data_IF_348103053416
#
_entry.id   IF_348103053416
#
_cell.length_a   1.000
_cell.length_b   1.000
_cell.length_c   1.000
_cell.angle_alpha   90.00
_cell.angle_beta   90.00
_cell.angle_gamma   90.00
#
_symmetry.space_group_name_H-M   'P 1'
#
loop_
_entity.id
_entity.type
_entity.pdbx_description
1 polymer ?
2 water ?
#
# COMPACT_ATOMS: atom_id res chain seq x y z
N UNK A 10 19.12 22.45 -24.00
CA UNK A 10 20.16 21.54 -24.54
C UNK A 10 20.20 20.21 -23.79
N UNK A 11 20.29 19.13 -24.55
CA UNK A 11 20.28 17.78 -24.01
C UNK A 11 21.51 17.48 -23.14
N UNK A 12 22.65 18.07 -23.49
CA UNK A 12 23.89 17.90 -22.73
C UNK A 12 23.75 18.50 -21.32
N UNK A 13 23.13 19.67 -21.24
CA UNK A 13 22.91 20.36 -19.97
C UNK A 13 22.01 19.57 -19.04
N UNK A 14 20.93 18.99 -19.58
CA UNK A 14 20.06 18.10 -18.80
C UNK A 14 20.84 16.86 -18.35
N UNK A 15 21.59 16.27 -19.27
CA UNK A 15 22.38 15.06 -18.97
C UNK A 15 23.40 15.25 -17.88
N UNK A 16 24.06 16.40 -17.87
CA UNK A 16 25.07 16.73 -16.84
C UNK A 16 24.42 16.73 -15.44
N UNK A 17 23.30 17.43 -15.31
CA UNK A 17 22.60 17.56 -14.03
C UNK A 17 22.02 16.21 -13.56
N UNK A 18 21.47 15.43 -14.48
CA UNK A 18 21.02 14.07 -14.16
C UNK A 18 22.18 13.21 -13.66
N UNK A 19 23.31 13.26 -14.37
CA UNK A 19 24.52 12.53 -13.98
C UNK A 19 24.97 12.85 -12.54
N UNK A 20 25.02 14.15 -12.21
CA UNK A 20 25.42 14.58 -10.86
C UNK A 20 24.37 14.23 -9.78
N UNK A 21 23.09 14.31 -10.14
CA UNK A 21 22.03 13.92 -9.22
C UNK A 21 22.04 12.41 -8.95
N UNK A 22 22.31 11.62 -9.99
CA UNK A 22 22.44 10.18 -9.86
C UNK A 22 23.52 9.78 -8.85
N UNK A 23 24.71 10.35 -9.00
CA UNK A 23 25.86 10.07 -8.13
C UNK A 23 25.58 10.35 -6.65
N UNK A 24 24.87 11.45 -6.38
CA UNK A 24 24.49 11.83 -5.02
C UNK A 24 23.43 10.90 -4.43
N UNK A 25 22.39 10.61 -5.21
CA UNK A 25 21.25 9.83 -4.72
C UNK A 25 21.59 8.38 -4.38
N UNK A 26 22.49 7.79 -5.14
CA UNK A 26 22.95 6.43 -4.88
C UNK A 26 23.78 6.34 -3.59
N UNK A 27 24.40 7.46 -3.21
CA UNK A 27 25.22 7.54 -1.99
C UNK A 27 24.39 7.53 -0.69
N UNK A 34 16.62 2.26 7.08
CA UNK A 34 16.91 1.10 7.93
C UNK A 34 16.28 -0.17 7.36
N UNK A 35 17.10 -0.97 6.69
CA UNK A 35 16.67 -2.26 6.15
C UNK A 35 16.30 -3.26 7.24
N UNK A 36 17.06 -3.27 8.33
CA UNK A 36 16.80 -4.19 9.43
C UNK A 36 15.47 -3.93 10.13
N UNK A 37 15.02 -2.67 10.12
CA UNK A 37 13.69 -2.33 10.63
C UNK A 37 12.58 -2.87 9.74
N UNK A 38 12.81 -2.85 8.41
CA UNK A 38 11.88 -3.49 7.48
C UNK A 38 11.80 -4.98 7.77
N UNK A 39 12.96 -5.64 7.85
CA UNK A 39 13.04 -7.08 8.05
C UNK A 39 12.42 -7.49 9.39
N UNK A 40 12.71 -6.72 10.43
CA UNK A 40 12.15 -7.00 11.76
C UNK A 40 10.61 -6.95 11.78
N UNK A 41 10.03 -5.90 11.21
CA UNK A 41 8.56 -5.79 11.17
C UNK A 41 7.93 -6.89 10.29
N UNK A 42 8.46 -7.07 9.08
CA UNK A 42 7.89 -8.05 8.13
C UNK A 42 7.92 -9.48 8.70
N UNK A 43 9.06 -9.86 9.23
CA UNK A 43 9.26 -11.17 9.82
C UNK A 43 8.42 -11.38 11.08
N UNK A 44 8.30 -10.33 11.89
CA UNK A 44 7.44 -10.38 13.08
C UNK A 44 6.02 -10.86 12.73
N UNK A 45 5.46 -10.30 11.67
CA UNK A 45 4.10 -10.67 11.22
C UNK A 45 4.10 -11.76 10.14
N UNK A 46 5.28 -12.27 9.79
CA UNK A 46 5.44 -13.24 8.69
C UNK A 46 4.90 -12.72 7.35
N UNK A 47 5.12 -11.44 7.08
CA UNK A 47 4.81 -10.86 5.78
C UNK A 47 5.76 -11.27 4.67
N UNK A 48 5.22 -11.41 3.46
CA UNK A 48 6.01 -11.36 2.24
C UNK A 48 5.78 -9.98 1.61
N UNK A 49 6.85 -9.35 1.15
CA UNK A 49 6.77 -8.10 0.43
C UNK A 49 6.74 -8.41 -1.06
N UNK A 50 5.78 -7.83 -1.77
CA UNK A 50 5.72 -8.00 -3.21
C UNK A 50 6.15 -6.67 -3.82
N UNK A 51 7.37 -6.65 -4.35
CA UNK A 51 8.00 -5.42 -4.80
C UNK A 51 8.14 -5.42 -6.33
N UNK A 52 7.54 -4.41 -6.96
CA UNK A 52 7.56 -4.30 -8.41
C UNK A 52 8.22 -2.97 -8.80
N UNK A 53 9.52 -3.02 -9.10
CA UNK A 53 10.24 -1.78 -9.42
C UNK A 53 9.69 -1.12 -10.67
N UNK A 54 9.47 0.19 -10.60
CA UNK A 54 8.89 0.94 -11.72
C UNK A 54 7.43 1.30 -11.46
N UNK A 55 6.80 0.63 -10.48
CA UNK A 55 5.39 0.88 -10.19
C UNK A 55 5.21 1.57 -8.87
N UNK A 56 4.16 2.38 -8.74
CA UNK A 56 3.92 3.15 -7.53
C UNK A 56 3.46 2.33 -6.34
N UNK A 57 2.68 1.29 -6.61
CA UNK A 57 2.05 0.49 -5.54
C UNK A 57 3.00 -0.54 -4.93
N UNK A 58 2.93 -0.66 -3.61
CA UNK A 58 3.63 -1.71 -2.90
C UNK A 58 2.58 -2.59 -2.24
N UNK A 59 2.91 -3.87 -2.12
CA UNK A 59 2.04 -4.85 -1.49
C UNK A 59 2.80 -5.71 -0.48
N UNK A 60 2.19 -5.91 0.69
CA UNK A 60 2.67 -6.90 1.64
C UNK A 60 1.51 -7.86 1.93
N UNK A 61 1.83 -9.14 2.08
CA UNK A 61 0.82 -10.19 2.28
C UNK A 61 1.30 -11.19 3.32
N UNK A 62 0.38 -11.60 4.18
CA UNK A 62 0.64 -12.63 5.16
C UNK A 62 -0.57 -13.54 5.35
N UNK A 63 -0.32 -14.68 5.99
CA UNK A 63 -1.37 -15.57 6.47
C UNK A 63 -1.39 -15.56 8.00
N UNK A 64 -2.59 -15.42 8.59
CA UNK A 64 -2.73 -15.35 10.04
C UNK A 64 -2.84 -16.73 10.69
N UNK A 65 -2.82 -16.76 12.03
CA UNK A 65 -2.97 -18.00 12.79
C UNK A 65 -4.31 -18.68 12.52
N UNK A 66 -5.35 -17.88 12.25
CA UNK A 66 -6.68 -18.40 11.97
C UNK A 66 -6.94 -18.73 10.49
N UNK A 67 -5.90 -18.65 9.66
CA UNK A 67 -6.00 -19.04 8.26
C UNK A 67 -6.52 -17.97 7.32
N UNK A 68 -6.52 -16.72 7.78
CA UNK A 68 -6.86 -15.61 6.89
C UNK A 68 -5.66 -15.16 6.09
N UNK A 69 -5.90 -14.61 4.92
CA UNK A 69 -4.85 -13.97 4.14
C UNK A 69 -5.11 -12.48 4.22
N UNK A 70 -4.07 -11.74 4.62
CA UNK A 70 -4.15 -10.29 4.73
C UNK A 70 -3.21 -9.62 3.72
N UNK A 71 -3.79 -8.84 2.80
CA UNK A 71 -3.01 -8.04 1.86
C UNK A 71 -3.10 -6.58 2.28
N UNK A 72 -1.99 -5.87 2.19
CA UNK A 72 -1.97 -4.43 2.44
C UNK A 72 -1.33 -3.76 1.25
N UNK A 73 -2.04 -2.81 0.67
CA UNK A 73 -1.53 -2.07 -0.50
C UNK A 73 -1.46 -0.59 -0.20
N UNK A 74 -0.41 0.04 -0.71
CA UNK A 74 -0.22 1.47 -0.55
C UNK A 74 0.56 2.05 -1.74
N UNK A 75 0.35 3.34 -1.98
CA UNK A 75 0.94 4.05 -3.11
C UNK A 75 2.08 4.93 -2.60
N UNK A 76 3.29 4.53 -2.94
CA UNK A 76 4.49 5.15 -2.38
C UNK A 76 4.64 6.62 -2.83
N UNK A 77 4.14 6.94 -4.03
CA UNK A 77 4.21 8.29 -4.54
C UNK A 77 3.23 9.22 -3.82
N UNK A 78 2.09 8.67 -3.41
CA UNK A 78 1.10 9.42 -2.64
C UNK A 78 1.67 9.75 -1.25
N UNK A 79 2.47 8.83 -0.71
CA UNK A 79 3.00 8.94 0.65
C UNK A 79 4.30 9.73 0.72
N UNK A 80 5.23 9.39 -0.15
CA UNK A 80 6.56 9.98 -0.16
C UNK A 80 6.83 10.67 -1.49
N UNK A 111 -3.00 12.66 4.44
CA UNK A 111 -3.74 11.39 4.37
C UNK A 111 -3.47 10.57 3.12
N UNK A 112 -3.16 9.29 3.31
CA UNK A 112 -2.88 8.38 2.22
C UNK A 112 -3.91 7.25 2.16
N UNK A 113 -4.19 6.77 0.96
CA UNK A 113 -5.10 5.63 0.78
C UNK A 113 -4.36 4.32 1.01
N UNK A 114 -4.82 3.53 1.99
CA UNK A 114 -4.30 2.19 2.23
C UNK A 114 -5.42 1.17 2.12
N UNK A 115 -5.24 0.20 1.22
CA UNK A 115 -6.23 -0.88 1.01
C UNK A 115 -5.78 -2.15 1.74
N UNK A 116 -6.59 -2.58 2.71
CA UNK A 116 -6.38 -3.84 3.41
C UNK A 116 -7.46 -4.84 2.96
N UNK A 117 -7.01 -5.91 2.30
CA UNK A 117 -7.90 -6.94 1.80
C UNK A 117 -7.66 -8.23 2.60
N UNK A 118 -8.75 -8.75 3.15
CA UNK A 118 -8.68 -9.95 4.00
C UNK A 118 -9.59 -11.04 3.44
N UNK A 119 -9.02 -12.21 3.19
CA UNK A 119 -9.78 -13.35 2.69
C UNK A 119 -9.62 -14.54 3.64
N UNK A 120 -10.49 -15.52 3.51
CA UNK A 120 -10.43 -16.71 4.37
C UNK A 120 -9.98 -17.94 3.60
N UNK A 124 -11.18 -17.24 -4.45
CA UNK A 124 -12.28 -18.19 -4.57
C UNK A 124 -13.39 -17.93 -3.57
N UNK A 125 -13.03 -17.92 -2.27
CA UNK A 125 -13.98 -17.65 -1.19
C UNK A 125 -13.97 -16.14 -0.88
N UNK A 126 -15.08 -15.62 -0.33
CA UNK A 126 -15.24 -14.18 -0.08
C UNK A 126 -14.09 -13.46 0.65
N UNK A 127 -13.91 -12.20 0.25
CA UNK A 127 -12.88 -11.33 0.78
C UNK A 127 -13.53 -9.97 1.10
N UNK A 128 -13.06 -9.30 2.14
CA UNK A 128 -13.52 -7.95 2.42
C UNK A 128 -12.38 -6.98 2.12
N UNK A 129 -12.66 -6.00 1.28
CA UNK A 129 -11.74 -4.90 1.04
C UNK A 129 -12.04 -3.72 1.94
N UNK A 130 -11.10 -3.44 2.85
CA UNK A 130 -11.18 -2.26 3.70
C UNK A 130 -10.33 -1.17 3.08
N UNK A 131 -10.98 -0.08 2.68
CA UNK A 131 -10.29 1.09 2.20
C UNK A 131 -10.08 2.05 3.37
N UNK A 132 -8.81 2.26 3.69
CA UNK A 132 -8.43 3.08 4.83
C UNK A 132 -7.79 4.39 4.41
N UNK A 133 -7.89 5.37 5.30
CA UNK A 133 -7.12 6.60 5.20
C UNK A 133 -6.13 6.62 6.33
N UNK A 134 -4.85 6.82 6.02
CA UNK A 134 -3.80 6.83 7.03
C UNK A 134 -3.29 8.24 7.24
N UNK A 135 -3.28 8.69 8.49
CA UNK A 135 -2.69 9.97 8.85
C UNK A 135 -1.18 9.81 8.81
N UNK A 136 -0.53 10.53 7.91
CA UNK A 136 0.92 10.39 7.70
C UNK A 136 1.74 10.87 8.90
N UNK A 137 1.26 11.93 9.55
CA UNK A 137 1.93 12.48 10.74
C UNK A 137 1.67 11.64 12.00
N UNK A 138 0.43 11.21 12.18
CA UNK A 138 0.00 10.50 13.39
C UNK A 138 0.29 8.99 13.36
N UNK A 139 0.32 8.43 12.15
CA UNK A 139 0.44 6.98 11.98
C UNK A 139 -0.82 6.27 12.41
N UNK A 140 -1.96 6.91 12.16
CA UNK A 140 -3.28 6.38 12.53
C UNK A 140 -4.10 6.08 11.28
N UNK A 141 -5.04 5.16 11.41
CA UNK A 141 -5.88 4.70 10.30
C UNK A 141 -7.36 5.05 10.56
N UNK A 142 -8.09 5.32 9.48
CA UNK A 142 -9.54 5.51 9.56
C UNK A 142 -10.21 4.74 8.44
N UNK A 143 -11.29 4.02 8.77
CA UNK A 143 -12.01 3.24 7.76
C UNK A 143 -12.92 4.17 6.96
N UNK A 144 -12.76 4.11 5.64
CA UNK A 144 -13.58 4.88 4.70
C UNK A 144 -14.72 3.98 4.23
N UNK A 145 -14.38 2.75 3.84
CA UNK A 145 -15.36 1.78 3.38
C UNK A 145 -14.88 0.36 3.61
N UNK A 146 -15.84 -0.56 3.72
CA UNK A 146 -15.58 -1.99 3.77
C UNK A 146 -16.54 -2.67 2.80
N UNK A 147 -15.99 -3.32 1.75
CA UNK A 147 -16.78 -3.94 0.69
C UNK A 147 -16.50 -5.44 0.64
N UNK A 148 -17.55 -6.27 0.86
CA UNK A 148 -17.41 -7.71 0.75
C UNK A 148 -17.43 -8.14 -0.73
N UNK A 149 -16.32 -8.68 -1.24
CA UNK A 149 -16.29 -9.17 -2.61
C UNK A 149 -16.39 -10.71 -2.63
N UNK A 150 -16.88 -11.29 -3.76
CA UNK A 150 -17.09 -12.74 -3.72
C UNK A 150 -15.81 -13.54 -3.82
N UNK A 151 -14.69 -12.86 -4.12
CA UNK A 151 -13.38 -13.51 -4.24
C UNK A 151 -12.26 -12.48 -4.14
N UNK A 152 -11.04 -12.97 -3.88
CA UNK A 152 -9.86 -12.13 -3.89
C UNK A 152 -9.66 -11.51 -5.28
N UNK A 153 -9.91 -12.30 -6.34
CA UNK A 153 -9.76 -11.81 -7.70
C UNK A 153 -10.68 -10.62 -7.95
N UNK A 154 -11.93 -10.74 -7.54
CA UNK A 154 -12.91 -9.67 -7.69
C UNK A 154 -12.44 -8.40 -6.97
N UNK A 155 -11.83 -8.59 -5.79
CA UNK A 155 -11.34 -7.46 -5.00
C UNK A 155 -10.13 -6.78 -5.63
N UNK A 156 -9.27 -7.56 -6.28
CA UNK A 156 -7.91 -7.11 -6.60
C UNK A 156 -7.48 -7.09 -8.07
N UNK A 157 -8.16 -7.83 -8.92
CA UNK A 157 -7.81 -7.88 -10.35
C UNK A 157 -7.76 -6.44 -10.93
N UNK A 158 -6.68 -6.13 -11.64
CA UNK A 158 -6.40 -4.78 -12.13
C UNK A 158 -6.91 -4.54 -13.56
N UNK A 159 -7.56 -5.53 -14.14
CA UNK A 159 -8.08 -5.41 -15.52
C UNK A 159 -9.12 -4.28 -15.60
N UNK A 160 -9.31 -3.75 -16.80
CA UNK A 160 -10.29 -2.68 -17.02
C UNK A 160 -11.68 -3.12 -16.59
N UNK A 161 -12.07 -4.33 -16.99
CA UNK A 161 -13.40 -4.80 -16.62
C UNK A 161 -13.56 -5.08 -15.11
N UNK A 162 -12.51 -5.57 -14.44
CA UNK A 162 -12.56 -5.80 -12.99
C UNK A 162 -12.71 -4.49 -12.21
N UNK A 163 -12.02 -3.45 -12.66
CA UNK A 163 -12.21 -2.12 -12.07
C UNK A 163 -13.64 -1.62 -12.26
N UNK A 164 -14.18 -1.77 -13.46
CA UNK A 164 -15.56 -1.36 -13.72
C UNK A 164 -16.53 -2.14 -12.83
N UNK A 165 -16.29 -3.44 -12.67
CA UNK A 165 -17.13 -4.27 -11.79
C UNK A 165 -17.13 -3.74 -10.36
N UNK A 166 -15.96 -3.34 -9.86
CA UNK A 166 -15.88 -2.77 -8.51
C UNK A 166 -16.61 -1.42 -8.41
N UNK A 167 -16.42 -0.55 -9.40
CA UNK A 167 -17.07 0.75 -9.45
C UNK A 167 -18.60 0.66 -9.38
N UNK A 168 -19.17 -0.42 -9.94
CA UNK A 168 -20.63 -0.52 -10.08
C UNK A 168 -21.35 -1.07 -8.86
N UNK A 169 -20.64 -1.83 -8.04
CA UNK A 169 -21.24 -2.52 -6.89
C UNK A 169 -21.33 -1.61 -5.66
N UNK A 170 -22.31 -1.91 -4.80
CA UNK A 170 -22.51 -1.19 -3.52
C UNK A 170 -21.32 -1.36 -2.59
N UNK A 171 -20.86 -0.27 -1.97
CA UNK A 171 -19.65 -0.34 -1.13
C UNK A 171 -19.92 -0.21 0.35
N UNK A 172 -21.17 -0.41 0.74
CA UNK A 172 -21.55 -0.21 2.12
C UNK A 172 -21.80 1.26 2.35
N UNK A 173 -22.50 1.59 3.43
CA UNK A 173 -22.78 3.00 3.68
C UNK A 173 -21.51 3.76 4.11
N UNK A 174 -21.60 5.10 4.21
CA UNK A 174 -20.46 5.81 4.84
C UNK A 174 -20.20 5.17 6.18
N UNK A 175 -18.94 4.91 6.48
CA UNK A 175 -18.54 4.26 7.73
C UNK A 175 -19.06 5.02 8.95
N UNK A 176 -19.06 6.35 8.86
CA UNK A 176 -19.57 7.20 9.94
C UNK A 176 -21.07 7.01 10.19
N UNK A 177 -21.79 6.49 9.19
CA UNK A 177 -23.23 6.28 9.33
C UNK A 177 -23.58 4.96 10.01
N UNK A 178 -22.60 4.07 10.12
CA UNK A 178 -22.80 2.80 10.81
C UNK A 178 -23.07 3.00 12.29
N UNK A 179 -23.76 2.04 12.90
CA UNK A 179 -23.87 1.97 14.36
C UNK A 179 -22.45 2.07 14.94
N UNK A 180 -22.31 2.88 15.99
CA UNK A 180 -21.01 3.13 16.64
C UNK A 180 -20.33 1.84 17.08
N UNK A 181 -21.10 0.92 17.61
CA UNK A 181 -20.59 -0.38 18.03
C UNK A 181 -20.09 -1.21 16.83
N UNK A 182 -20.79 -1.12 15.69
CA UNK A 182 -20.29 -1.74 14.45
C UNK A 182 -18.97 -1.10 14.00
N UNK A 183 -18.90 0.24 14.01
CA UNK A 183 -17.67 0.95 13.68
C UNK A 183 -16.51 0.45 14.53
N UNK A 184 -16.74 0.39 15.84
CA UNK A 184 -15.73 0.01 16.82
C UNK A 184 -15.26 -1.43 16.64
N UNK A 185 -16.20 -2.36 16.48
CA UNK A 185 -15.86 -3.78 16.32
C UNK A 185 -15.06 -4.08 15.05
N UNK A 186 -15.35 -3.35 13.98
CA UNK A 186 -14.59 -3.45 12.73
C UNK A 186 -13.17 -2.87 12.89
N UNK A 187 -13.06 -1.73 13.57
CA UNK A 187 -11.76 -1.13 13.87
C UNK A 187 -10.90 -2.04 14.75
N UNK A 188 -11.52 -2.61 15.78
CA UNK A 188 -10.82 -3.55 16.68
C UNK A 188 -10.44 -4.86 15.97
N UNK A 189 -11.29 -5.33 15.06
CA UNK A 189 -10.96 -6.48 14.22
C UNK A 189 -9.70 -6.22 13.36
N UNK A 190 -9.67 -5.07 12.69
CA UNK A 190 -8.49 -4.68 11.88
C UNK A 190 -7.23 -4.56 12.75
N UNK A 191 -7.39 -3.95 13.92
CA UNK A 191 -6.29 -3.83 14.89
C UNK A 191 -5.74 -5.22 15.21
N UNK A 192 -6.64 -6.14 15.60
CA UNK A 192 -6.28 -7.52 15.94
C UNK A 192 -5.60 -8.25 14.78
N UNK A 193 -5.80 -7.75 13.55
CA UNK A 193 -5.16 -8.31 12.37
C UNK A 193 -3.89 -7.54 11.95
N UNK A 194 -3.42 -6.65 12.81
CA UNK A 194 -2.14 -5.95 12.60
C UNK A 194 -2.21 -4.60 11.90
N UNK A 195 -3.42 -4.05 11.77
CA UNK A 195 -3.56 -2.68 11.29
C UNK A 195 -3.36 -1.76 12.49
N UNK A 196 -2.09 -1.37 12.70
CA UNK A 196 -1.65 -0.72 13.93
C UNK A 196 -0.53 0.29 13.65
N UNK A 197 0.08 0.81 14.73
CA UNK A 197 1.12 1.82 14.63
C UNK A 197 2.40 1.29 13.96
N UNK A 198 2.74 0.04 14.26
CA UNK A 198 3.86 -0.64 13.61
C UNK A 198 3.68 -0.71 12.09
N UNK A 199 2.46 -1.01 11.63
CA UNK A 199 2.19 -1.07 10.20
C UNK A 199 2.32 0.33 9.58
N UNK A 200 1.77 1.34 10.25
CA UNK A 200 1.88 2.72 9.77
C UNK A 200 3.35 3.16 9.65
N UNK A 201 4.16 2.84 10.66
CA UNK A 201 5.59 3.14 10.61
C UNK A 201 6.28 2.46 9.43
N UNK A 202 5.99 1.18 9.21
CA UNK A 202 6.54 0.49 8.05
C UNK A 202 6.11 1.14 6.73
N UNK A 203 4.81 1.40 6.58
CA UNK A 203 4.30 2.00 5.36
C UNK A 203 5.03 3.33 5.07
N UNK A 204 5.20 4.17 6.08
CA UNK A 204 5.89 5.46 5.90
C UNK A 204 7.34 5.30 5.50
N UNK A 205 8.09 4.49 6.25
CA UNK A 205 9.51 4.32 5.99
C UNK A 205 9.78 3.52 4.70
N UNK A 206 8.99 2.48 4.44
CA UNK A 206 9.18 1.72 3.20
C UNK A 206 8.81 2.57 1.99
N UNK A 207 7.75 3.37 2.11
CA UNK A 207 7.38 4.31 1.04
C UNK A 207 8.50 5.29 0.72
N UNK A 208 9.15 5.84 1.75
CA UNK A 208 10.30 6.72 1.54
C UNK A 208 11.42 5.99 0.80
N UNK A 209 11.69 4.75 1.19
CA UNK A 209 12.75 3.92 0.59
C UNK A 209 12.44 3.60 -0.87
N UNK A 210 11.27 3.02 -1.14
CA UNK A 210 10.91 2.63 -2.50
C UNK A 210 10.86 3.84 -3.45
N UNK A 211 10.25 4.93 -3.00
CA UNK A 211 10.10 6.11 -3.84
C UNK A 211 11.47 6.66 -4.26
N UNK A 212 12.40 6.72 -3.31
CA UNK A 212 13.75 7.14 -3.64
C UNK A 212 14.40 6.20 -4.68
N UNK A 213 14.20 4.88 -4.53
CA UNK A 213 14.63 3.92 -5.56
C UNK A 213 13.95 4.16 -6.92
N UNK A 214 12.65 4.49 -6.90
CA UNK A 214 11.91 4.84 -8.10
C UNK A 214 12.47 6.14 -8.72
N UNK A 215 12.77 7.11 -7.87
CA UNK A 215 13.43 8.34 -8.32
C UNK A 215 14.78 8.07 -9.00
N UNK A 216 15.60 7.19 -8.41
CA UNK A 216 16.88 6.79 -9.01
C UNK A 216 16.72 6.15 -10.41
N UNK A 217 15.80 5.19 -10.52
CA UNK A 217 15.50 4.53 -11.80
C UNK A 217 15.00 5.54 -12.83
N UNK A 218 14.19 6.49 -12.38
CA UNK A 218 13.66 7.59 -13.20
C UNK A 218 14.79 8.47 -13.73
N UNK A 219 15.70 8.86 -12.85
CA UNK A 219 16.88 9.62 -13.25
C UNK A 219 17.67 8.86 -14.33
N UNK A 220 17.82 7.56 -14.12
CA UNK A 220 18.54 6.69 -15.07
C UNK A 220 17.87 6.63 -16.43
N UNK A 221 16.54 6.52 -16.44
CA UNK A 221 15.79 6.49 -17.69
C UNK A 221 15.87 7.84 -18.41
N UNK A 222 15.75 8.91 -17.64
CA UNK A 222 15.95 10.25 -18.18
C UNK A 222 17.37 10.42 -18.79
N UNK A 223 18.40 9.96 -18.08
CA UNK A 223 19.79 9.98 -18.57
C UNK A 223 19.92 9.32 -19.94
N UNK A 224 19.31 8.14 -20.10
CA UNK A 224 19.34 7.42 -21.37
C UNK A 224 18.67 8.20 -22.51
N UNK A 225 17.56 8.89 -22.21
CA UNK A 225 16.86 9.68 -23.21
C UNK A 225 17.70 10.87 -23.64
N UNK A 226 18.34 11.53 -22.68
CA UNK A 226 19.05 12.77 -22.97
C UNK A 226 20.50 12.57 -23.44
N UNK A 227 20.97 11.31 -23.41
CA UNK A 227 22.31 10.96 -23.89
C UNK A 227 22.54 11.31 -25.36
#
# INVERSE_FOLDING_TARGET
MGHHHHHHQETQRVGDILQSELKIEKETLPESTSLDSFNDFLNKYKFSLVETPGKNEAEIVRRTESGETVHVFFDVAQIANLPYNNAMDENTEQNEDGINEDDFDALSDNFANVNVVISKESASEPAVSFELLMNLQEGSFYVDSATPYPSVDAALNQSAEAEITRELVYHGPPFSNLDEELQESLEAYLESRGVNEELASFISAYSEFKENNEYISWLEKMKKFFH
#
